data_IF_603426506683
#
_entry.id   IF_603426506683
#
_cell.length_a   1.000
_cell.length_b   1.000
_cell.length_c   1.000
_cell.angle_alpha   90.00
_cell.angle_beta   90.00
_cell.angle_gamma   90.00
#
_symmetry.space_group_name_H-M   'P 1'
#
loop_
_entity.id
_entity.type
_entity.pdbx_description
1 polymer ?
#
# COMPACT_ATOMS: atom_id res chain seq x y z
N UNK A 1 11.49 6.13 14.36
CA UNK A 1 12.38 5.89 13.26
C UNK A 1 12.72 7.00 12.43
N UNK A 2 13.61 6.91 11.68
CA UNK A 2 14.49 8.00 10.31
C UNK A 2 12.75 7.97 9.69
N UNK A 3 12.36 9.21 8.82
CA UNK A 3 11.75 9.16 7.11
C UNK A 3 12.51 8.61 6.30
N UNK A 4 11.84 7.36 5.81
CA UNK A 4 12.16 6.93 4.46
C UNK A 4 11.57 7.52 3.13
N UNK A 5 10.57 8.03 3.55
CA UNK A 5 9.73 8.63 1.60
C UNK A 5 10.43 8.83 0.78
N UNK A 6 11.70 9.72 0.92
CA UNK A 6 12.73 10.28 0.01
C UNK A 6 13.63 8.53 -0.72
N UNK A 7 13.89 7.63 0.41
CA UNK A 7 14.32 6.65 -0.22
C UNK A 7 13.33 5.81 -1.31
N UNK A 8 12.10 5.97 -0.71
CA UNK A 8 11.28 4.92 -1.43
C UNK A 8 11.12 5.66 -2.59
N UNK A 9 11.18 7.18 -2.94
CA UNK A 9 10.86 7.61 -4.34
C UNK A 9 11.83 7.73 -5.15
N UNK A 10 13.27 7.69 -4.26
CA UNK A 10 14.63 6.98 -5.58
C UNK A 10 13.98 5.59 -6.14
N UNK A 11 14.10 4.55 -5.51
CA UNK A 11 13.27 3.33 -5.87
C UNK A 11 12.22 3.49 -6.57
N UNK A 12 11.02 4.33 -6.58
CA UNK A 12 9.91 4.17 -7.82
C UNK A 12 10.38 4.93 -9.04
N UNK A 13 11.19 5.91 -9.09
CA UNK A 13 12.14 6.73 -10.07
C UNK A 13 12.85 5.95 -10.85
N UNK A 14 13.78 4.93 -10.02
CA UNK A 14 14.50 3.86 -10.82
C UNK A 14 14.04 2.67 -11.29
N UNK A 15 12.65 2.47 -11.59
CA UNK A 15 11.96 1.64 -11.76
C UNK A 15 12.17 0.22 -10.76
N UNK A 16 12.08 0.66 -9.83
CA UNK A 16 11.69 -0.83 -8.53
C UNK A 16 10.68 -1.15 -8.46
N UNK A 17 9.90 -2.13 -8.59
CA UNK A 17 8.91 -2.74 -7.50
C UNK A 17 8.87 -2.93 -6.03
N UNK A 18 8.35 -1.45 -5.59
CA UNK A 18 7.71 -1.27 -4.54
C UNK A 18 6.30 -1.44 -4.44
N UNK A 19 6.30 -2.45 -2.98
CA UNK A 19 5.25 -3.36 -2.09
C UNK A 19 4.55 -2.85 -1.14
N UNK A 20 3.86 -2.09 -0.78
CA UNK A 20 3.69 -2.11 0.72
C UNK A 20 1.92 -2.84 1.08
N UNK A 21 2.35 -3.08 2.30
CA UNK A 21 1.08 -3.61 2.72
C UNK A 21 0.81 -3.29 4.25
N UNK A 22 -0.70 -3.75 4.67
CA UNK A 22 -0.96 -3.47 6.15
C UNK A 22 -1.97 -3.86 6.62
N UNK A 23 -1.80 -4.60 7.93
CA UNK A 23 -2.79 -5.05 8.55
C UNK A 23 -3.65 -4.52 8.99
N UNK A 24 -5.27 -4.48 8.80
CA UNK A 24 -6.63 -3.56 9.25
C UNK A 24 -5.98 -3.56 10.84
N UNK A 25 -5.39 -4.55 11.62
CA UNK A 25 -5.97 -4.37 12.79
C UNK A 25 -4.36 -3.49 14.06
N UNK A 26 -3.76 -2.85 12.71
CA UNK A 26 -2.61 -2.70 13.24
C UNK A 26 -2.88 -1.58 14.10
N UNK A 27 -2.68 -0.82 15.47
CA UNK A 27 -2.42 0.20 16.02
C UNK A 27 -1.57 0.99 15.73
N UNK A 28 -0.47 0.57 16.12
CA UNK A 28 1.19 1.21 16.35
C UNK A 28 1.32 2.07 14.63
N UNK A 29 1.37 1.03 13.50
CA UNK A 29 1.84 1.41 12.35
C UNK A 29 0.19 1.66 11.41
N UNK A 30 -0.96 2.33 11.82
CA UNK A 30 -2.26 1.98 11.11
C UNK A 30 -2.21 2.35 9.37
N UNK A 31 -3.39 1.92 9.64
CA UNK A 31 -3.53 1.86 7.48
C UNK A 31 -3.43 3.57 7.18
N UNK A 32 -4.46 4.53 8.25
CA UNK A 32 -4.12 5.95 7.70
C UNK A 32 -2.86 6.42 7.91
N UNK A 33 -2.13 5.93 8.60
CA UNK A 33 -1.15 6.97 8.88
C UNK A 33 0.26 6.46 7.52
N UNK A 34 0.19 5.19 7.10
CA UNK A 34 0.63 4.52 5.84
C UNK A 34 -0.21 5.64 4.93
N UNK A 35 -1.26 5.50 4.59
CA UNK A 35 -1.82 5.79 3.39
C UNK A 35 -1.41 7.65 3.39
N UNK A 36 -1.24 8.59 4.31
CA UNK A 36 -0.33 9.40 4.95
C UNK A 36 0.63 9.77 4.44
N UNK A 37 1.32 8.59 4.73
CA UNK A 37 2.57 8.40 4.31
C UNK A 37 3.02 8.55 2.95
N UNK A 38 2.62 8.00 1.87
CA UNK A 38 2.14 6.99 0.71
C UNK A 38 1.77 8.17 0.16
N UNK A 39 1.17 9.31 0.66
CA UNK A 39 0.01 10.86 -0.26
C UNK A 39 2.23 12.18 -0.35
N UNK A 40 2.64 11.30 0.96
CA UNK A 40 4.33 12.31 0.84
C UNK A 40 5.29 12.15 -0.17
N UNK A 41 4.61 10.83 -1.06
CA UNK A 41 5.81 10.56 -2.16
C UNK A 41 5.49 11.85 -2.99
N UNK A 42 6.39 12.19 -4.17
CA UNK A 42 6.86 12.50 -5.15
C UNK A 42 7.20 12.06 -6.67
N UNK A 43 6.22 11.07 -6.33
CA UNK A 43 6.59 10.54 -7.44
C UNK A 43 5.49 10.70 -8.60
N UNK A 44 5.75 10.75 -9.86
CA UNK A 44 5.06 10.97 -10.74
C UNK A 44 3.10 10.27 -10.78
N UNK A 45 3.66 8.84 -10.43
CA UNK A 45 2.38 8.03 -10.76
C UNK A 45 1.31 8.70 -9.18
N UNK A 46 1.88 8.78 -8.49
CA UNK A 46 0.97 9.61 -7.19
C UNK A 46 -0.45 10.11 -7.29
N UNK A 47 -0.76 11.13 -8.59
CA UNK A 47 -1.54 11.55 -8.38
C UNK A 47 -2.52 10.37 -9.08
N UNK A 48 -2.27 9.52 -10.15
CA UNK A 48 -2.80 8.25 -10.77
C UNK A 48 -3.57 7.14 -9.87
N UNK A 49 -2.55 7.37 -8.75
CA UNK A 49 -2.14 5.98 -7.80
C UNK A 49 -3.64 6.09 -7.03
N UNK A 50 -3.45 7.70 -6.38
CA UNK A 50 -4.52 8.44 -5.49
C UNK A 50 -6.09 8.40 -6.15
N UNK A 51 -6.12 8.43 -7.42
CA UNK A 51 -7.52 8.35 -7.33
C UNK A 51 -8.04 7.10 -7.96
N UNK A 52 -7.29 6.13 -8.20
CA UNK A 52 -7.85 4.71 -8.46
C UNK A 52 -8.68 4.23 -7.34
N UNK A 53 -9.72 3.43 -7.04
CA UNK A 53 -10.75 2.69 -6.20
C UNK A 53 -9.61 1.61 -5.52
N UNK A 54 -9.85 0.93 -4.63
CA UNK A 54 -9.35 0.00 -4.09
C UNK A 54 -10.06 -1.24 -4.42
N UNK A 55 -9.27 -2.38 -4.93
CA UNK A 55 -10.13 -3.78 -5.23
C UNK A 55 -9.86 -4.69 -4.63
N UNK A 56 -10.79 -5.73 -4.62
CA UNK A 56 -10.96 -6.92 -3.89
C UNK A 56 -9.78 -7.82 -4.12
N UNK A 57 -8.96 -8.76 -2.80
CA UNK A 57 -7.82 -9.65 -3.43
C UNK A 57 -8.53 -10.88 -2.67
N UNK A 58 -9.19 -11.67 -3.39
CA UNK A 58 -9.63 -13.24 -2.76
C UNK A 58 -8.63 -14.30 -1.64
N UNK A 59 -9.09 -14.70 -1.04
CA UNK A 59 -8.19 -15.73 -0.40
C UNK A 59 -7.65 -16.97 -1.26
N UNK A 60 -7.13 -17.76 -1.42
CA UNK A 60 -6.35 -18.81 -1.64
C UNK A 60 -7.60 -19.91 -1.20
N UNK A 61 -8.28 -19.55 0.06
CA UNK A 61 -9.10 -20.64 0.13
C UNK A 61 -10.49 -21.03 0.08
N UNK A 62 -10.75 -19.01 -0.56
CA UNK A 62 -12.56 -19.41 -0.81
C UNK A 62 -12.24 -18.20 -1.61
N UNK A 63 -12.94 -18.13 -3.07
CA UNK A 63 -13.35 -16.90 -3.61
C UNK A 63 -14.43 -15.94 -2.93
N UNK A 64 -14.66 -16.39 -1.77
CA UNK A 64 -15.76 -15.29 -0.85
C UNK A 64 -15.34 -14.71 -0.16
N UNK A 65 -14.49 -14.86 0.67
CA UNK A 65 -12.96 -14.46 1.52
C UNK A 65 -12.29 -13.27 0.92
N UNK A 66 -12.67 -12.20 1.26
CA UNK A 66 -11.82 -11.20 0.65
C UNK A 66 -11.02 -10.67 1.76
N UNK A 67 -9.61 -11.40 1.32
CA UNK A 67 -8.15 -11.41 1.85
C UNK A 67 -7.86 -9.80 2.12
N UNK A 68 -7.64 -9.16 1.16
CA UNK A 68 -7.07 -7.51 0.94
C UNK A 68 -8.14 -6.89 -0.08
N UNK A 69 -7.98 -5.31 0.34
CA UNK A 69 -8.08 -4.78 -0.49
C UNK A 69 -6.63 -4.25 -1.32
N UNK A 70 -6.59 -3.67 -2.37
CA UNK A 70 -5.24 -3.35 -3.19
C UNK A 70 -5.10 -2.17 -4.27
N UNK A 71 -4.34 -1.28 -4.24
CA UNK A 71 -4.59 -0.29 -5.40
C UNK A 71 -2.94 -0.79 -6.43
N UNK A 72 -2.90 -0.89 -7.37
CA UNK A 72 -1.32 -0.45 -7.78
C UNK A 72 -1.92 0.29 -9.16
N UNK A 73 -0.24 1.09 -9.44
CA UNK A 73 -0.51 1.74 -10.81
C UNK A 73 1.23 1.43 -10.77
N UNK A 74 1.62 1.35 -12.24
CA UNK A 74 2.98 0.98 -12.34
C UNK A 74 3.54 -0.04 -11.53
N UNK A 75 5.01 0.72 -11.13
CA UNK A 75 5.91 -0.40 -10.13
C UNK A 75 5.24 -0.26 -8.88
N UNK A 76 4.33 0.64 -8.24
CA UNK A 76 4.02 1.03 -6.87
C UNK A 76 2.51 -0.21 -6.87
N UNK A 77 2.44 -0.78 -5.79
CA UNK A 77 1.38 -1.56 -4.67
C UNK A 77 1.28 -1.25 -3.75
N UNK A 78 -0.19 -0.86 -2.83
CA UNK A 78 -0.67 -1.07 -1.48
C UNK A 78 -1.82 -1.54 -1.42
N UNK A 79 -1.52 -2.97 -0.51
CA UNK A 79 -2.41 -4.07 0.14
C UNK A 79 -3.10 -3.28 1.61
N UNK A 80 -4.31 -3.27 1.61
CA UNK A 80 -4.48 -3.23 3.07
C UNK A 80 -5.51 -4.68 3.36
N UNK A 81 -4.38 -5.44 4.10
CA UNK A 81 -4.96 -6.29 4.31
C UNK A 81 -6.03 -6.90 5.70
N UNK A 82 -7.13 -7.80 5.42
CA UNK A 82 -8.12 -7.59 6.29
C UNK A 82 -7.67 -8.54 7.15
N UNK A 83 -8.49 -8.59 8.63
CA UNK A 83 -8.02 -9.66 10.01
C UNK A 83 -6.79 -9.34 10.23
N UNK A 84 -5.93 -8.74 9.33
CA UNK A 84 -4.30 -8.97 9.85
C UNK A 84 -3.85 -7.73 10.73
N UNK A 85 -2.84 -7.96 12.11
CA UNK A 85 -2.86 -7.14 12.78
C UNK A 85 -1.26 -6.57 12.75
N UNK A 86 -0.59 -6.07 13.42
CA UNK A 86 0.92 -5.80 13.01
C UNK A 86 1.86 -6.53 12.21
N UNK A 87 1.79 -8.32 12.86
CA UNK A 87 2.55 -8.94 12.21
C UNK A 87 1.96 -9.93 10.99
#
# INVERSE_FOLDING_TARGET
MKPVVDIVEKLLLAGVNVTVYNGQLDLIVDTFGQEMWVNKLKWPGLSVFSSLRWKPMYGSSSLRDIAAFYKQYQNFAFYWVLKAGHM
#
